data_IF_497722819514
#
_entry.id   IF_497722819514
#
_cell.length_a   1.000
_cell.length_b   1.000
_cell.length_c   1.000
_cell.angle_alpha   90.00
_cell.angle_beta   90.00
_cell.angle_gamma   90.00
#
_symmetry.space_group_name_H-M   'P 1'
#
loop_
_entity.id
_entity.type
_entity.pdbx_description
1 polymer ?
#
# COMPACT_ATOMS: atom_id res chain seq x y z
N UNK A 1 -30.08 3.12 -11.44
CA UNK A 1 -29.08 3.66 -11.35
C UNK A 1 -27.93 2.61 -10.43
N UNK A 2 -26.45 2.36 -11.35
CA UNK A 2 -25.78 1.36 -10.15
C UNK A 2 -24.18 1.86 -9.51
N UNK A 3 -24.25 1.87 -8.46
CA UNK A 3 -22.95 1.70 -7.72
C UNK A 3 -22.00 1.19 -8.15
N UNK A 4 -20.88 1.87 -9.06
CA UNK A 4 -19.29 1.31 -9.25
C UNK A 4 -18.83 1.14 -7.90
N UNK A 5 -19.05 2.30 -7.56
CA UNK A 5 -18.11 2.15 -6.36
C UNK A 5 -16.32 2.80 -6.87
N UNK A 6 -16.33 3.50 -7.97
CA UNK A 6 -15.28 4.26 -8.45
C UNK A 6 -15.21 5.68 -8.10
N UNK A 7 -14.43 6.28 -7.78
CA UNK A 7 -14.45 7.65 -7.54
C UNK A 7 -13.71 8.27 -8.48
N UNK A 8 -14.09 9.72 -8.84
CA UNK A 8 -13.80 10.38 -10.24
C UNK A 8 -14.19 11.45 -9.94
N UNK A 9 -13.74 12.16 -11.12
CA UNK A 9 -14.00 13.45 -11.66
C UNK A 9 -14.38 13.71 -13.07
N UNK A 10 -15.27 14.89 -13.45
CA UNK A 10 -15.28 14.94 -14.84
C UNK A 10 -14.67 16.28 -15.26
N UNK A 11 -13.95 16.32 -15.96
CA UNK A 11 -13.59 17.93 -17.42
C UNK A 11 -13.21 17.20 -18.46
N UNK A 12 -14.28 18.23 -19.22
CA UNK A 12 -14.75 18.88 -20.59
C UNK A 12 -15.26 17.56 -21.11
N UNK A 13 -16.49 17.04 -20.47
CA UNK A 13 -17.06 15.58 -20.86
C UNK A 13 -16.45 14.42 -20.22
N UNK A 14 -15.02 14.29 -20.19
CA UNK A 14 -14.45 13.03 -19.65
C UNK A 14 -14.38 12.88 -18.78
N UNK A 15 -14.40 11.41 -18.21
CA UNK A 15 -14.31 11.10 -16.79
C UNK A 15 -12.96 10.47 -16.07
N UNK A 16 -12.39 11.08 -15.19
CA UNK A 16 -11.26 10.58 -14.92
C UNK A 16 -11.30 9.90 -13.57
N UNK A 17 -10.69 8.79 -13.68
CA UNK A 17 -11.18 7.47 -12.10
C UNK A 17 -10.04 7.67 -11.63
N UNK A 18 -10.37 8.26 -10.10
CA UNK A 18 -8.52 8.32 -9.03
C UNK A 18 -8.64 7.26 -7.75
N UNK A 19 -9.70 6.62 -7.53
CA UNK A 19 -9.65 5.65 -6.72
C UNK A 19 -10.46 4.57 -6.67
N UNK A 20 -10.84 3.40 -5.73
CA UNK A 20 -12.25 2.84 -5.74
C UNK A 20 -12.10 3.17 -4.01
N UNK A 21 -13.52 3.19 -3.97
CA UNK A 21 -14.28 4.48 -2.57
C UNK A 21 -13.75 3.41 -1.28
N UNK A 22 -13.87 1.90 -1.27
CA UNK A 22 -13.11 1.60 -0.57
C UNK A 22 -12.14 0.93 -0.32
N UNK A 23 -11.13 1.80 -1.22
CA UNK A 23 -9.52 1.15 -1.14
C UNK A 23 -9.09 2.68 -0.58
N UNK A 24 -9.66 3.54 -0.21
CA UNK A 24 -9.31 5.17 -0.11
C UNK A 24 -8.88 4.59 1.66
N UNK A 25 -7.30 4.76 1.66
CA UNK A 25 -6.96 4.89 3.85
C UNK A 25 -7.61 6.23 4.39
N UNK A 26 -8.27 5.64 5.49
CA UNK A 26 -8.80 7.11 6.40
C UNK A 26 -8.18 6.74 7.52
N UNK A 27 -7.02 8.20 7.48
CA UNK A 27 -6.27 8.11 9.20
C UNK A 27 -6.71 9.27 9.61
N UNK A 28 -6.86 9.47 11.08
CA UNK A 28 -7.37 10.53 11.32
C UNK A 28 -8.41 11.89 10.72
N UNK A 29 -9.11 10.85 9.67
CA UNK A 29 -10.21 11.64 9.22
C UNK A 29 -9.69 12.91 8.08
N UNK A 30 -8.54 12.21 7.66
CA UNK A 30 -8.07 12.30 6.16
C UNK A 30 -7.48 11.32 4.76
N UNK A 31 -8.14 11.50 4.22
CA UNK A 31 -8.26 10.29 2.80
C UNK A 31 -7.11 10.35 2.08
N UNK A 32 -6.50 8.96 2.30
CA UNK A 32 -4.85 9.20 1.37
C UNK A 32 -5.68 8.13 0.11
N UNK A 33 -4.78 8.32 -1.05
CA UNK A 33 -5.03 7.33 -1.98
C UNK A 33 -3.50 6.40 -2.01
N UNK A 34 -3.69 5.20 -1.70
CA UNK A 34 -2.99 3.72 -1.98
C UNK A 34 -1.92 4.23 -3.08
N UNK A 35 -2.71 4.22 -4.37
CA UNK A 35 -1.70 4.30 -5.22
C UNK A 35 -0.41 5.47 -5.25
N UNK A 36 -0.89 6.89 -4.82
CA UNK A 36 -0.07 7.82 -4.62
C UNK A 36 1.19 7.05 -3.61
N UNK A 37 0.78 6.54 -2.42
CA UNK A 37 2.34 5.93 -1.70
C UNK A 37 2.60 4.79 -2.34
N UNK A 38 2.10 4.32 -2.92
CA UNK A 38 2.88 2.68 -3.57
C UNK A 38 3.52 3.14 -4.66
N UNK A 39 3.10 4.46 -5.42
CA UNK A 39 4.11 5.08 -6.48
C UNK A 39 5.24 5.36 -5.60
N UNK A 40 5.11 6.68 -4.68
CA UNK A 40 6.32 6.62 -3.97
C UNK A 40 6.96 5.96 -3.28
N UNK A 41 6.85 4.42 -2.86
CA UNK A 41 7.59 3.38 -2.34
C UNK A 41 8.07 2.98 -3.50
N UNK A 42 7.86 2.74 -5.02
CA UNK A 42 8.64 2.32 -5.76
C UNK A 42 9.63 2.39 -6.54
N UNK A 43 9.82 4.52 -5.75
CA UNK A 43 11.13 5.08 -6.47
C UNK A 43 11.99 4.52 -5.62
N UNK A 44 11.85 4.20 -4.50
CA UNK A 44 13.03 3.91 -3.27
C UNK A 44 13.81 2.08 -3.88
N UNK A 45 15.16 2.47 -4.12
CA UNK A 45 16.06 1.80 -4.71
C UNK A 45 16.17 0.63 -4.04
N UNK A 46 15.55 -0.67 -4.59
CA UNK A 46 15.39 -1.92 -3.59
C UNK A 46 14.11 -2.68 -3.97
N UNK A 47 13.29 -1.52 -4.38
CA UNK A 47 11.82 -2.08 -4.49
C UNK A 47 12.20 -2.55 -5.72
N UNK A 48 11.20 -4.02 -5.70
CA UNK A 48 10.91 -3.92 -7.13
C UNK A 48 9.54 -3.30 -7.67
N UNK A 49 9.72 -2.47 -8.62
CA UNK A 49 8.73 -1.64 -9.24
C UNK A 49 7.28 -3.07 -9.75
N UNK A 50 6.46 -2.18 -9.41
CA UNK A 50 4.68 -2.36 -10.03
C UNK A 50 4.09 -3.27 -8.99
N UNK A 51 5.30 -3.75 -7.33
CA UNK A 51 4.99 -5.07 -6.93
C UNK A 51 4.88 -4.64 -5.27
N UNK A 52 4.07 -3.17 -5.02
CA UNK A 52 4.72 -2.51 -3.21
C UNK A 52 2.70 -2.77 -3.89
N UNK A 53 2.09 -3.12 -2.42
CA UNK A 53 0.90 -2.79 -1.73
C UNK A 53 0.01 -1.85 -0.79
N UNK A 54 0.00 -1.29 -0.20
CA UNK A 54 -0.41 -0.31 0.47
C UNK A 54 -1.95 -0.08 0.81
N UNK A 55 -2.46 -0.44 2.16
CA UNK A 55 -3.64 -0.57 2.94
C UNK A 55 -3.89 -0.46 4.25
N UNK A 56 -4.65 0.28 4.45
CA UNK A 56 -5.40 0.45 5.90
C UNK A 56 -5.38 -0.41 6.67
N UNK A 57 -4.95 -0.98 7.83
CA UNK A 57 -4.99 -1.31 9.28
C UNK A 57 -5.65 -0.92 10.56
N UNK A 58 -5.78 -1.57 11.27
CA UNK A 58 -6.48 -1.21 12.58
C UNK A 58 -5.63 -0.99 13.48
N UNK A 59 -5.06 -0.02 14.22
CA UNK A 59 -4.46 0.36 15.37
C UNK A 59 -5.12 0.57 16.47
N UNK A 60 -4.97 -0.52 17.22
CA UNK A 60 -5.88 -0.52 18.43
C UNK A 60 -5.59 0.28 19.60
N UNK A 61 -4.01 0.38 19.26
CA UNK A 61 -3.73 1.49 20.40
C UNK A 61 -4.23 3.23 19.91
N UNK A 62 -4.13 3.20 18.49
CA UNK A 62 -4.54 4.44 18.22
C UNK A 62 -5.97 4.84 18.10
N UNK A 63 -6.67 4.12 17.86
CA UNK A 63 -8.65 3.85 17.94
C UNK A 63 -9.04 3.92 16.34
N UNK A 64 -7.62 4.52 15.52
CA UNK A 64 -7.74 4.80 13.71
C UNK A 64 -6.99 3.61 13.02
N UNK A 65 -7.22 3.91 11.79
CA UNK A 65 -6.38 3.01 10.71
C UNK A 65 -5.05 3.18 10.96
N UNK A 66 -3.94 2.67 10.73
CA UNK A 66 -2.64 3.15 10.47
C UNK A 66 -2.01 2.72 9.07
N UNK A 67 -0.64 3.04 8.75
CA UNK A 67 -1.01 2.64 6.95
C UNK A 67 0.62 0.88 7.65
N UNK A 68 -0.16 0.22 6.48
CA UNK A 68 0.35 -0.91 6.22
C UNK A 68 0.74 -0.71 5.04
N UNK A 69 1.94 -1.68 4.52
CA UNK A 69 2.20 -1.87 3.03
C UNK A 69 3.28 -3.57 3.11
N UNK A 70 3.32 -3.95 2.35
CA UNK A 70 3.80 -5.44 1.59
C UNK A 70 4.86 -4.73 0.27
N UNK A 71 5.69 -4.69 0.31
CA UNK A 71 7.02 -4.69 -0.66
C UNK A 71 7.49 -5.63 -1.16
N UNK A 72 7.38 -5.71 -2.60
CA UNK A 72 8.59 -6.59 -2.73
C UNK A 72 9.90 -6.71 -3.15
N UNK A 73 10.78 -7.34 -3.13
CA UNK A 73 12.42 -7.02 -3.17
C UNK A 73 13.14 -7.96 -3.53
N UNK A 74 14.43 -8.24 -4.16
CA UNK A 74 15.34 -9.03 -3.95
C UNK A 74 16.66 -8.68 -3.05
N UNK A 75 16.26 -7.92 -2.58
CA UNK A 75 17.37 -8.13 -1.51
C UNK A 75 17.46 -9.15 -0.07
N UNK A 76 18.21 -9.89 -0.06
CA UNK A 76 18.21 -10.94 1.07
C UNK A 76 18.94 -10.76 2.11
N UNK A 77 19.61 -10.13 2.05
CA UNK A 77 20.91 -9.53 3.13
C UNK A 77 20.66 -8.87 4.06
N UNK A 78 20.45 -8.97 5.48
CA UNK A 78 19.95 -8.20 6.72
C UNK A 78 20.90 -6.37 6.82
N UNK A 79 21.45 -6.84 6.06
CA UNK A 79 21.70 -5.35 6.26
C UNK A 79 21.16 -4.35 5.10
N UNK A 80 20.80 -5.09 4.12
CA UNK A 80 20.24 -4.44 2.99
C UNK A 80 18.88 -4.05 3.41
N UNK A 81 17.93 -5.30 3.97
CA UNK A 81 16.65 -5.33 4.25
C UNK A 81 16.45 -4.04 5.05
N UNK A 82 17.58 -3.81 5.97
CA UNK A 82 17.16 -2.84 7.16
C UNK A 82 17.68 -1.54 6.52
N UNK A 83 18.47 -1.29 5.60
CA UNK A 83 18.97 -0.10 4.78
C UNK A 83 17.24 0.30 4.33
N UNK A 84 16.84 -0.49 3.40
CA UNK A 84 15.35 -1.00 2.48
C UNK A 84 14.39 -0.68 3.26
N UNK A 85 13.78 -0.67 4.60
CA UNK A 85 12.72 -0.72 5.59
C UNK A 85 12.82 0.90 5.71
N UNK A 86 14.02 1.58 6.26
CA UNK A 86 14.35 2.77 6.55
C UNK A 86 14.52 3.64 5.70
N UNK A 87 14.93 3.19 4.18
CA UNK A 87 14.54 4.55 3.30
C UNK A 87 13.23 4.61 2.78
N UNK A 88 11.93 3.04 3.07
CA UNK A 88 10.83 3.62 2.00
C UNK A 88 9.71 4.03 3.86
N UNK A 89 10.26 4.16 4.63
CA UNK A 89 10.07 4.98 6.03
C UNK A 89 9.95 5.87 5.75
N UNK A 90 10.74 6.69 5.66
CA UNK A 90 11.22 7.90 5.64
C UNK A 90 10.56 8.25 4.19
N UNK A 91 10.47 7.42 3.07
CA UNK A 91 9.57 8.21 1.84
C UNK A 91 8.49 8.52 2.03
N UNK A 92 7.91 7.39 2.61
CA UNK A 92 5.86 7.55 3.11
C UNK A 92 6.51 8.32 3.89
N UNK A 93 6.65 8.70 4.96
CA UNK A 93 6.68 9.89 5.90
C UNK A 93 7.47 10.90 5.34
N UNK A 94 7.76 10.88 4.42
CA UNK A 94 8.05 12.74 3.39
C UNK A 94 6.54 12.41 2.38
N UNK A 95 6.17 11.80 1.91
CA UNK A 95 5.01 12.01 1.12
C UNK A 95 3.54 12.36 1.67
N UNK A 96 3.52 11.98 3.26
CA UNK A 96 1.74 11.76 3.59
C UNK A 96 2.05 12.26 4.81
N UNK A 97 3.53 12.43 5.44
CA UNK A 97 3.80 12.90 7.24
C UNK A 97 3.10 11.58 8.11
N UNK A 98 3.04 10.74 7.58
CA UNK A 98 2.53 9.73 8.62
C UNK A 98 3.42 8.10 8.54
N UNK A 99 3.70 8.11 9.89
CA UNK A 99 4.48 6.89 10.04
C UNK A 99 4.40 5.38 9.03
N UNK A 100 5.20 4.31 8.57
CA UNK A 100 4.39 3.26 8.35
C UNK A 100 4.64 2.62 9.24
N UNK A 101 3.61 2.11 10.03
CA UNK A 101 4.32 1.14 11.54
C UNK A 101 4.44 -0.54 10.88
N UNK A 102 3.71 -0.99 10.22
CA UNK A 102 3.77 -2.32 9.40
C UNK A 102 4.29 -2.44 8.04
N UNK A 103 5.13 -2.43 7.85
CA UNK A 103 5.95 -2.62 6.91
C UNK A 103 6.75 -4.31 6.58
N UNK A 104 6.28 -5.08 5.56
CA UNK A 104 6.41 -5.98 5.09
C UNK A 104 7.37 -6.54 3.81
N UNK A 105 8.47 -6.34 4.05
CA UNK A 105 9.25 -7.17 3.00
C UNK A 105 8.95 -8.09 2.48
N UNK A 106 8.99 -8.77 0.99
CA UNK A 106 8.56 -10.02 1.01
C UNK A 106 9.61 -10.08 -0.36
N UNK A 107 9.94 -11.69 -0.39
CA UNK A 107 10.64 -12.34 -1.99
C UNK A 107 9.44 -12.01 -2.88
N UNK A 108 9.67 -11.91 -4.15
CA UNK A 108 9.05 -11.68 -5.18
C UNK A 108 7.93 -12.90 -5.34
N UNK A 109 6.43 -12.31 -6.01
CA UNK A 109 5.66 -13.29 -5.52
C UNK A 109 4.85 -13.50 -4.21
N UNK A 110 5.31 -12.51 -3.34
CA UNK A 110 4.46 -12.82 -2.37
C UNK A 110 3.42 -11.54 -3.05
N UNK A 111 3.36 -10.27 -3.00
CA UNK A 111 2.12 -9.65 -3.67
C UNK A 111 1.25 -10.52 -4.85
N UNK A 112 -0.12 -10.30 -4.24
CA UNK A 112 -0.94 -10.77 -4.99
C UNK A 112 -1.12 -9.75 -6.43
N UNK A 113 -1.74 -10.38 -7.66
CA UNK A 113 -1.57 -9.98 -8.98
C UNK A 113 -2.86 -10.79 -9.47
N UNK A 114 -3.77 -9.70 -10.24
CA UNK A 114 -5.25 -10.62 -10.65
C UNK A 114 -4.58 -11.11 -12.17
N UNK A 115 -5.23 -12.03 -12.22
CA UNK A 115 -5.17 -12.69 -14.33
C UNK A 115 -4.77 -11.73 -15.30
N UNK A 116 -4.82 -10.73 -14.69
CA UNK A 116 -4.67 -9.38 -15.46
C UNK A 116 -3.34 -8.86 -15.31
N UNK A 117 -2.45 -9.10 -14.35
CA UNK A 117 -1.23 -8.37 -14.01
C UNK A 117 -1.69 -7.37 -12.60
N UNK A 118 -2.77 -6.62 -12.76
CA UNK A 118 -2.89 -5.76 -11.49
C UNK A 118 -2.69 -6.05 -9.96
N UNK A 119 -2.20 -5.26 -9.34
CA UNK A 119 -2.52 -5.40 -7.95
C UNK A 119 -3.78 -6.06 -7.14
N UNK A 120 -3.34 -6.91 -6.77
CA UNK A 120 -4.83 -7.35 -5.89
C UNK A 120 -4.50 -6.99 -4.46
N UNK A 121 -4.91 -5.44 -4.28
CA UNK A 121 -4.82 -5.18 -2.67
C UNK A 121 -5.06 -6.10 -1.81
N UNK A 122 -7.04 -6.07 -1.72
CA UNK A 122 -7.42 -6.71 -0.73
C UNK A 122 -7.38 -8.40 -0.52
N UNK A 123 -6.58 -9.40 -1.68
CA UNK A 123 -6.18 -10.33 -1.54
C UNK A 123 -4.87 -10.31 -0.60
N UNK A 124 -3.99 -9.45 -1.40
CA UNK A 124 -2.66 -9.07 -0.55
C UNK A 124 -2.62 -8.56 0.96
N UNK A 125 -3.72 -7.64 1.06
CA UNK A 125 -4.24 -7.51 2.74
C UNK A 125 -4.57 -8.53 3.45
N UNK A 126 -5.50 -9.95 3.00
CA UNK A 126 -5.82 -10.97 3.98
C UNK A 126 -4.89 -11.63 3.94
N UNK A 127 -4.00 -12.45 2.72
CA UNK A 127 -2.75 -12.53 3.43
C UNK A 127 -1.72 -12.54 4.40
N UNK A 128 -1.43 -11.10 4.33
CA UNK A 128 -1.15 -10.51 5.70
C UNK A 128 -1.51 -10.44 6.84
N UNK A 129 -2.53 -10.27 7.05
CA UNK A 129 -3.41 -10.58 8.33
C UNK A 129 -3.20 -11.84 8.91
N UNK A 130 -4.12 -12.61 7.91
CA UNK A 130 -3.37 -14.15 8.44
C UNK A 130 -2.02 -14.35 8.26
N UNK A 131 -1.28 -14.21 8.14
CA UNK A 131 0.23 -14.13 8.54
C UNK A 131 0.57 -13.70 9.69
N UNK A 132 0.00 -12.43 10.39
CA UNK A 132 0.24 -11.82 11.96
C UNK A 132 -0.36 -12.60 12.62
N UNK A 133 -1.65 -13.42 12.55
CA UNK A 133 -2.35 -14.36 13.08
C UNK A 133 -2.30 -15.84 13.49
N UNK A 134 -1.48 -16.46 12.62
CA UNK A 134 -0.26 -17.47 13.08
C UNK A 134 0.89 -17.18 13.26
N UNK A 135 1.21 -16.49 14.20
CA UNK A 135 2.72 -16.37 14.95
C UNK A 135 2.13 -15.88 16.30
#
# INVERSE_FOLDING_TARGET
WLETGDRGYMVDGYVFFVARDKDLIVIGGEKYVPDDIESAINRVPGVREGCVVVFGMLDEERGTEGLAAVVETRESTSEGLEKLRRAIRSEVTRTTGLGLPHLLLTSPGGVEKTTSGKLARSATRRRHLAALEGR
#
